data_IF_335146350172
#
_entry.id   IF_335146350172
#
_cell.length_a   1.000
_cell.length_b   1.000
_cell.length_c   1.000
_cell.angle_alpha   90.00
_cell.angle_beta   90.00
_cell.angle_gamma   90.00
#
_symmetry.space_group_name_H-M   'P 1'
#
loop_
_entity.id
_entity.type
_entity.pdbx_description
1 polymer ?
#
# COMPACT_ATOMS: atom_id res chain seq x y z
N UNK A 1 -13.48 -42.18 12.23
CA UNK A 1 -13.00 -41.71 10.98
C UNK A 1 -11.36 -42.33 10.82
N UNK A 2 -11.39 -43.29 9.94
CA UNK A 2 -10.26 -44.27 10.45
C UNK A 2 -8.60 -43.58 10.13
N UNK A 3 -8.12 -44.06 11.20
CA UNK A 3 -6.25 -43.90 11.73
C UNK A 3 -5.80 -44.46 10.54
N UNK A 4 -6.06 -45.25 9.44
CA UNK A 4 -5.69 -46.05 8.67
C UNK A 4 -5.26 -45.21 7.48
N UNK A 5 -6.80 -44.24 7.06
CA UNK A 5 -6.87 -43.18 6.24
C UNK A 5 -5.31 -42.41 6.10
N UNK A 6 -5.35 -41.61 7.77
CA UNK A 6 -4.67 -40.71 7.84
C UNK A 6 -3.33 -41.11 7.99
N UNK A 7 -2.72 -42.25 7.97
CA UNK A 7 -1.53 -42.82 7.66
C UNK A 7 -1.21 -43.01 6.51
N UNK A 8 -1.81 -43.24 5.51
CA UNK A 8 -1.94 -43.57 4.13
C UNK A 8 -1.91 -42.54 3.19
N UNK A 9 -2.45 -41.37 4.49
CA UNK A 9 -1.92 -39.86 3.58
C UNK A 9 -0.86 -39.13 3.94
N UNK A 10 -0.41 -39.92 4.87
CA UNK A 10 0.60 -39.21 5.44
C UNK A 10 2.24 -39.60 4.81
N UNK A 11 1.79 -40.87 4.34
CA UNK A 11 3.31 -41.78 3.36
C UNK A 11 2.82 -41.04 1.93
N UNK A 12 1.76 -41.17 1.48
CA UNK A 12 1.75 -40.45 -0.10
C UNK A 12 2.20 -39.19 0.29
N UNK A 13 1.98 -38.08 1.16
CA UNK A 13 2.58 -36.77 1.20
C UNK A 13 4.32 -36.91 1.04
N UNK A 14 4.78 -37.92 2.17
CA UNK A 14 6.36 -38.44 1.93
C UNK A 14 6.93 -38.62 1.10
N UNK A 15 6.33 -39.66 0.27
CA UNK A 15 6.60 -40.01 -1.10
C UNK A 15 6.83 -38.97 -2.13
N UNK A 16 5.62 -38.27 -2.14
CA UNK A 16 5.25 -36.86 -2.65
C UNK A 16 6.51 -35.68 -2.57
N UNK A 17 6.94 -35.97 -1.68
CA UNK A 17 8.33 -34.97 -1.06
C UNK A 17 9.62 -35.46 -0.89
N UNK A 18 9.61 -36.52 -1.55
CA UNK A 18 10.90 -37.39 -2.17
C UNK A 18 11.13 -37.04 -3.58
N UNK A 19 10.12 -37.20 -4.44
CA UNK A 19 10.37 -37.08 -5.45
C UNK A 19 10.49 -35.78 -6.15
N UNK A 20 9.62 -34.82 -5.60
CA UNK A 20 9.72 -33.55 -5.77
C UNK A 20 10.98 -32.85 -5.18
N UNK A 21 11.90 -33.52 -4.49
CA UNK A 21 13.23 -33.07 -3.92
C UNK A 21 14.78 -33.69 -5.16
N UNK A 22 13.87 -35.01 -5.67
CA UNK A 22 14.72 -36.01 -6.91
C UNK A 22 15.10 -34.91 -8.41
N UNK A 23 13.74 -34.53 -8.48
CA UNK A 23 13.34 -33.84 -9.70
C UNK A 23 13.85 -32.47 -9.85
N UNK A 24 14.43 -32.14 -8.51
CA UNK A 24 15.21 -30.56 -8.67
C UNK A 24 14.21 -29.16 -8.49
N UNK A 25 12.61 -29.62 -7.87
CA UNK A 25 12.04 -28.72 -7.71
C UNK A 25 11.17 -28.75 -6.49
N UNK A 26 12.27 -28.17 -5.99
CA UNK A 26 12.42 -27.77 -4.61
C UNK A 26 13.09 -26.22 -4.49
N UNK A 27 13.80 -25.22 -5.71
CA UNK A 27 13.46 -23.93 -4.98
C UNK A 27 12.21 -23.06 -4.79
N UNK A 28 11.20 -23.94 -4.02
CA UNK A 28 10.27 -23.11 -3.41
C UNK A 28 10.89 -22.20 -2.48
N UNK A 29 11.04 -20.84 -3.49
CA UNK A 29 10.63 -19.59 -2.39
C UNK A 29 10.04 -19.94 -0.83
N UNK A 30 11.00 -19.70 0.25
CA UNK A 30 10.26 -19.88 1.95
C UNK A 30 8.67 -18.89 1.41
N UNK A 31 8.03 -19.36 1.46
CA UNK A 31 6.41 -19.14 1.58
C UNK A 31 6.21 -19.65 3.12
N UNK A 32 6.07 -18.72 4.03
CA UNK A 32 5.61 -18.83 5.21
C UNK A 32 6.95 -18.75 6.57
N UNK A 33 7.52 -17.75 6.30
CA UNK A 33 7.83 -17.37 7.64
C UNK A 33 6.54 -16.56 7.91
N UNK A 34 6.04 -17.08 9.26
CA UNK A 34 4.67 -16.39 9.58
C UNK A 34 5.16 -15.49 10.28
N UNK A 35 5.64 -14.75 10.53
CA UNK A 35 5.90 -13.58 10.95
C UNK A 35 6.39 -12.68 9.78
N UNK A 36 6.53 -12.57 8.25
CA UNK A 36 6.26 -12.19 6.79
C UNK A 36 5.27 -12.25 6.36
N UNK A 37 3.64 -12.66 6.60
CA UNK A 37 2.88 -12.16 6.43
C UNK A 37 2.21 -11.24 7.49
N UNK A 38 3.42 -9.73 7.41
CA UNK A 38 3.02 -8.48 8.25
C UNK A 38 2.27 -7.79 7.32
N UNK A 39 1.25 -7.65 7.90
CA UNK A 39 0.22 -6.65 8.31
C UNK A 39 0.37 -5.46 6.56
N UNK A 40 -0.05 -6.60 5.17
CA UNK A 40 -0.29 -5.79 4.29
C UNK A 40 -1.61 -4.62 4.47
N UNK A 41 -1.46 -3.68 4.55
CA UNK A 41 -2.44 -2.32 4.45
C UNK A 41 -2.53 -1.74 2.94
N UNK A 42 -3.95 -1.13 2.73
CA UNK A 42 -4.02 -0.35 1.63
C UNK A 42 -3.91 0.69 2.43
N UNK A 43 -3.87 1.45 3.36
CA UNK A 43 -3.63 2.36 4.04
C UNK A 43 -2.80 2.67 5.01
N UNK A 44 -1.83 3.50 5.83
CA UNK A 44 -1.20 4.21 6.47
C UNK A 44 -0.91 5.59 7.01
N UNK A 45 -1.28 5.79 8.12
CA UNK A 45 -0.36 7.14 8.62
C UNK A 45 0.60 7.37 8.38
N UNK A 46 0.84 8.09 7.63
CA UNK A 46 2.51 8.74 7.35
C UNK A 46 2.56 10.16 7.81
N UNK A 47 3.77 11.08 7.65
CA UNK A 47 4.37 12.15 7.27
C UNK A 47 5.05 12.45 6.29
N UNK A 48 4.73 13.29 5.52
CA UNK A 48 5.49 14.07 4.25
C UNK A 48 6.59 15.18 4.97
N UNK A 49 7.96 14.70 5.11
CA UNK A 49 9.05 15.46 5.46
C UNK A 49 9.62 16.32 4.51
N UNK A 50 9.89 17.50 4.64
CA UNK A 50 11.50 18.10 4.07
C UNK A 50 12.36 18.31 4.90
N UNK A 51 13.28 17.83 3.91
CA UNK A 51 14.62 17.71 4.59
C UNK A 51 15.57 19.07 4.55
N UNK A 52 16.48 19.60 4.62
CA UNK A 52 17.29 20.83 4.60
C UNK A 52 17.88 20.47 3.00
N UNK A 53 17.71 21.37 2.22
CA UNK A 53 18.12 20.95 0.95
C UNK A 53 17.90 20.06 -0.23
N UNK A 54 16.45 19.31 0.26
CA UNK A 54 16.20 18.53 -0.23
C UNK A 54 15.21 19.23 -1.27
N UNK A 55 14.63 18.29 -2.48
CA UNK A 55 14.23 18.76 -3.77
C UNK A 55 12.83 17.96 -3.87
N UNK A 56 12.19 17.28 -2.46
CA UNK A 56 11.07 16.57 -2.52
C UNK A 56 10.78 16.16 -1.08
N UNK A 57 9.06 16.03 -0.80
CA UNK A 57 8.63 15.59 0.46
C UNK A 57 9.25 14.37 0.64
N UNK A 58 9.68 13.66 1.48
CA UNK A 58 9.92 12.17 1.70
C UNK A 58 8.59 11.61 2.90
N UNK A 59 8.03 10.28 2.27
CA UNK A 59 6.99 9.47 3.02
C UNK A 59 7.84 9.15 4.55
N UNK A 60 7.30 9.17 5.58
CA UNK A 60 7.96 8.68 6.94
C UNK A 60 6.75 7.85 7.66
N UNK A 61 6.24 7.08 8.14
CA UNK A 61 5.54 6.07 8.29
C UNK A 61 5.56 7.09 10.14
N UNK A 62 4.19 7.19 10.47
CA UNK A 62 4.30 7.84 11.70
C UNK A 62 4.18 7.14 13.42
N UNK A 63 4.42 6.05 13.26
CA UNK A 63 4.37 5.50 14.08
C UNK A 63 6.08 5.16 14.52
N UNK A 64 7.36 5.56 13.34
CA UNK A 64 8.45 5.80 13.40
C UNK A 64 9.06 7.16 13.67
N UNK A 65 7.68 7.98 14.65
CA UNK A 65 8.39 9.18 15.66
C UNK A 65 9.74 9.69 15.61
N UNK A 66 10.93 8.21 15.92
CA UNK A 66 12.03 9.29 15.94
C UNK A 66 12.85 8.91 15.04
N UNK A 67 12.34 8.96 13.26
CA UNK A 67 12.55 9.71 12.21
C UNK A 67 13.09 11.00 11.71
N UNK A 68 11.93 11.86 13.07
CA UNK A 68 12.08 12.90 12.75
C UNK A 68 12.90 13.69 13.36
N UNK A 69 13.09 13.24 14.59
CA UNK A 69 14.42 14.00 15.52
C UNK A 69 16.05 13.73 14.93
N UNK A 70 15.70 13.02 14.25
CA UNK A 70 17.20 12.43 13.33
C UNK A 70 17.34 13.37 12.23
N UNK A 71 16.50 14.02 11.47
CA UNK A 71 16.13 14.13 10.32
C UNK A 71 16.58 16.08 9.96
N UNK A 72 16.22 16.38 11.14
CA UNK A 72 16.53 17.74 11.05
C UNK A 72 15.44 18.51 10.13
N UNK A 73 14.48 18.15 10.42
CA UNK A 73 13.15 18.35 9.37
C UNK A 73 12.93 19.88 9.45
N UNK A 74 12.78 20.60 8.37
CA UNK A 74 12.28 22.01 8.32
C UNK A 74 10.99 22.29 8.11
N UNK A 75 9.97 21.00 7.68
CA UNK A 75 8.48 20.94 7.81
C UNK A 75 7.83 19.46 8.05
N UNK A 76 7.09 18.94 8.17
CA UNK A 76 6.52 17.68 8.88
C UNK A 76 4.67 18.09 8.44
N UNK A 77 3.98 17.55 7.50
CA UNK A 77 3.08 17.40 7.02
C UNK A 77 2.75 16.20 7.48
N UNK A 78 1.77 15.43 8.37
CA UNK A 78 0.82 14.49 8.67
C UNK A 78 -0.51 14.01 7.29
N UNK A 79 -0.96 12.90 7.44
CA UNK A 79 -1.68 12.76 6.67
C UNK A 79 -1.76 10.99 6.79
N UNK A 80 -2.31 10.47 5.48
CA UNK A 80 -2.83 8.66 5.30
C UNK A 80 -2.29 8.82 3.77
N UNK A 81 -1.19 7.97 3.44
CA UNK A 81 -1.39 7.27 2.09
C UNK A 81 -1.76 5.80 2.24
N UNK A 82 -2.60 6.20 0.72
CA UNK A 82 -3.31 5.36 0.33
C UNK A 82 -2.49 4.47 -1.23
N UNK A 83 -2.24 3.31 -0.70
CA UNK A 83 -1.94 2.72 -1.92
C UNK A 83 -2.29 2.68 -3.47
N UNK A 84 -1.66 2.94 -4.54
CA UNK A 84 -2.08 3.00 -5.71
C UNK A 84 -2.80 1.94 -6.40
N UNK A 85 -1.54 0.73 -6.89
CA UNK A 85 -2.31 -0.31 -7.30
C UNK A 85 -1.79 -1.66 -6.27
N UNK A 86 -1.31 -1.56 -5.42
CA UNK A 86 -0.55 -2.90 -4.79
C UNK A 86 -0.13 -2.53 -2.86
N UNK A 87 -0.93 -3.36 -2.03
CA UNK A 87 -0.83 -2.82 -1.06
C UNK A 87 0.67 -3.12 -0.30
N UNK A 88 1.13 -1.97 0.32
CA UNK A 88 2.37 -2.17 1.06
C UNK A 88 2.62 -3.18 2.87
N UNK A 89 3.45 -3.32 2.88
CA UNK A 89 3.85 -3.66 4.43
C UNK A 89 3.78 -2.88 5.41
N UNK A 90 3.21 -3.04 6.72
CA UNK A 90 2.77 -1.74 7.32
C UNK A 90 3.94 -1.39 7.69
N UNK A 91 4.31 0.08 7.92
CA UNK A 91 5.45 0.69 8.61
C UNK A 91 6.72 0.99 7.24
N UNK A 92 6.03 0.32 5.95
CA UNK A 92 7.41 0.48 5.07
C UNK A 92 7.33 2.28 4.86
N UNK A 93 8.27 2.70 4.22
CA UNK A 93 8.62 4.03 3.78
C UNK A 93 8.99 4.13 2.42
N UNK A 94 9.32 3.34 1.77
CA UNK A 94 9.88 3.15 0.53
C UNK A 94 8.57 2.62 -0.16
N UNK A 95 7.23 3.53 -0.36
CA UNK A 95 5.99 3.16 -0.38
C UNK A 95 5.42 4.05 -2.16
N UNK A 96 4.80 3.56 -2.99
CA UNK A 96 3.70 4.76 -3.49
C UNK A 96 2.34 4.36 -3.63
N UNK A 97 1.79 5.83 -3.80
CA UNK A 97 0.68 5.67 -3.60
C UNK A 97 0.00 7.46 -3.30
N UNK A 98 -1.22 7.71 -2.80
CA UNK A 98 -1.91 8.94 -2.92
C UNK A 98 -1.73 9.48 -1.47
N UNK A 99 -1.20 10.42 -0.62
CA UNK A 99 -1.07 10.99 0.14
C UNK A 99 -2.06 12.04 0.45
N UNK A 100 -2.72 11.92 1.73
CA UNK A 100 -4.05 12.95 1.58
C UNK A 100 -3.29 13.86 3.14
N UNK A 101 -3.39 14.86 3.08
CA UNK A 101 -2.77 15.82 4.12
C UNK A 101 -3.56 16.21 5.24
N UNK A 102 -3.72 15.70 6.40
CA UNK A 102 -5.15 15.81 7.52
C UNK A 102 -5.02 17.33 7.65
N UNK A 103 -4.54 18.31 7.31
CA UNK A 103 -4.55 19.52 7.88
C UNK A 103 -5.96 20.26 6.91
N UNK A 104 -5.45 20.18 5.28
CA UNK A 104 -5.74 20.59 4.34
C UNK A 104 -6.84 19.90 3.62
N UNK A 105 -6.73 18.35 3.67
CA UNK A 105 -7.20 17.51 2.90
C UNK A 105 -7.05 17.61 1.14
N UNK A 106 -5.82 18.18 1.20
CA UNK A 106 -5.21 18.53 -0.20
C UNK A 106 -4.49 16.42 -0.82
N UNK A 107 -4.07 16.35 -2.03
CA UNK A 107 -3.63 15.23 -2.45
C UNK A 107 -2.13 15.68 -2.43
N UNK A 108 -1.43 14.57 -2.69
CA UNK A 108 -0.26 14.53 -3.52
C UNK A 108 0.18 13.02 -4.33
N UNK A 109 0.87 12.78 -4.96
CA UNK A 109 1.15 11.66 -5.52
C UNK A 109 2.61 11.59 -4.63
N UNK A 110 2.71 10.34 -4.34
CA UNK A 110 4.15 9.62 -3.66
C UNK A 110 4.89 8.73 -4.54
N UNK A 111 5.68 8.75 -5.26
CA UNK A 111 6.50 7.23 -5.85
C UNK A 111 7.61 7.32 -5.13
N UNK A 112 7.57 5.81 -4.80
CA UNK A 112 9.12 5.43 -3.75
C UNK A 112 9.27 5.96 -2.84
N UNK A 113 8.11 6.09 -2.23
CA UNK A 113 8.38 7.03 -0.54
C UNK A 113 9.36 8.75 -0.89
N UNK A 114 8.57 9.41 -2.00
CA UNK A 114 8.80 10.57 -2.63
C UNK A 114 7.62 11.08 -3.44
N UNK A 115 7.72 12.49 -2.74
CA UNK A 115 6.34 13.38 -3.58
C UNK A 115 7.09 14.78 -3.31
N UNK A 116 8.09 14.48 -5.15
CA UNK A 116 8.96 15.29 -6.26
C UNK A 116 8.23 17.22 -5.56
N UNK A 117 8.97 18.27 -6.37
CA UNK A 117 8.99 19.34 -6.15
C UNK A 117 8.53 19.57 -7.49
N UNK A 118 7.09 20.71 -7.50
CA UNK A 118 6.89 20.90 -8.50
C UNK A 118 7.84 22.30 -9.62
N UNK A 119 8.83 21.73 -11.11
CA UNK A 119 9.49 22.69 -11.32
C UNK A 119 9.56 23.95 -11.29
N UNK A 120 10.35 24.46 -10.73
CA UNK A 120 10.84 25.52 -10.29
C UNK A 120 9.67 26.26 -9.06
N UNK A 121 9.50 25.32 -8.37
CA UNK A 121 8.60 25.66 -6.67
C UNK A 121 9.64 24.98 -5.67
N UNK A 122 9.58 25.23 -4.33
CA UNK A 122 10.04 24.97 -3.54
C UNK A 122 8.92 23.91 -2.65
N UNK A 123 7.89 23.37 -3.36
CA UNK A 123 6.87 22.57 -3.17
C UNK A 123 6.23 21.90 -3.66
N UNK A 124 5.43 20.06 -3.26
CA UNK A 124 5.30 19.11 -3.75
C UNK A 124 4.22 19.99 -4.76
N UNK A 125 3.82 19.09 -5.72
CA UNK A 125 2.62 18.93 -6.28
C UNK A 125 0.92 18.71 -6.03
N UNK A 126 0.83 19.77 -5.22
CA UNK A 126 -0.57 19.24 -4.47
C UNK A 126 -1.94 19.71 -5.32
N UNK A 127 -2.71 18.68 -5.03
CA UNK A 127 -3.90 19.13 -5.35
C UNK A 127 -5.29 18.97 -4.72
N UNK A 128 -6.47 19.95 -5.09
CA UNK A 128 -7.58 19.76 -3.93
C UNK A 128 -8.07 18.81 -3.74
N UNK A 129 -8.57 17.95 -4.93
CA UNK A 129 -9.34 16.56 -5.13
C UNK A 129 -8.32 15.07 -5.89
N UNK A 130 -9.02 13.92 -5.28
CA UNK A 130 -8.24 13.00 -5.52
C UNK A 130 -8.60 12.94 -6.71
N UNK A 131 -9.71 13.14 -7.83
CA UNK A 131 -10.26 13.32 -9.06
C UNK A 131 -9.44 14.11 -9.95
N UNK A 132 -8.74 15.06 -9.50
CA UNK A 132 -7.37 15.95 -10.24
C UNK A 132 -6.60 15.36 -10.74
N UNK A 133 -6.28 13.79 -10.61
CA UNK A 133 -5.03 13.06 -10.96
C UNK A 133 -5.92 12.20 -12.14
N UNK A 134 -5.73 12.26 -13.27
CA UNK A 134 -6.06 11.48 -14.56
C UNK A 134 -6.03 9.93 -15.17
N UNK A 135 -5.40 9.68 -14.06
CA UNK A 135 -4.75 7.96 -13.61
C UNK A 135 -5.89 7.41 -12.58
N UNK A 136 -6.07 8.51 -12.17
CA UNK A 136 -7.30 7.87 -10.93
C UNK A 136 -8.41 8.14 -11.63
N UNK A 137 -8.66 9.06 -12.32
CA UNK A 137 -10.50 8.70 -12.94
C UNK A 137 -10.29 7.65 -14.41
N UNK A 138 -9.02 7.65 -14.71
CA UNK A 138 -9.05 6.21 -15.83
C UNK A 138 -9.26 5.08 -15.24
N UNK A 139 -8.76 4.76 -13.92
CA UNK A 139 -9.16 3.83 -13.20
C UNK A 139 -10.15 3.48 -12.93
N UNK A 140 -10.46 4.45 -11.95
CA UNK A 140 -12.31 4.75 -11.77
C UNK A 140 -13.31 4.37 -12.92
N UNK A 141 -12.97 4.92 -13.79
CA UNK A 141 -13.70 4.52 -15.51
C UNK A 141 -13.39 3.20 -15.92
N UNK A 142 -12.44 2.80 -15.72
CA UNK A 142 -11.53 1.13 -16.02
C UNK A 142 -12.99 0.44 -15.25
N UNK A 143 -12.47 0.50 -13.91
CA UNK A 143 -13.55 -0.61 -12.81
C UNK A 143 -15.27 -0.44 -13.21
N UNK A 144 -15.62 1.14 -13.65
CA UNK A 144 -17.09 1.05 -13.57
C UNK A 144 -17.65 -0.13 -15.00
N UNK A 145 -16.49 -0.58 -15.88
CA UNK A 145 -16.71 -1.76 -16.76
C UNK A 145 -17.54 -2.88 -16.55
N UNK A 146 -16.54 -3.23 -15.08
CA UNK A 146 -16.61 -4.19 -14.47
C UNK A 146 -18.27 -4.27 -13.40
N UNK A 147 -18.96 -4.91 -13.70
CA UNK A 147 -20.63 -4.95 -12.97
C UNK A 147 -20.48 -5.25 -11.71
N UNK A 148 -19.28 -5.98 -11.41
CA UNK A 148 -19.13 -5.96 -9.76
C UNK A 148 -18.70 -4.88 -9.10
N UNK A 149 -17.87 -4.06 -9.69
CA UNK A 149 -16.97 -3.12 -8.91
C UNK A 149 -18.29 -1.69 -8.90
N UNK A 150 -18.86 -1.76 -10.25
CA UNK A 150 -20.32 -0.73 -10.61
C UNK A 150 -21.32 -0.64 -9.58
N UNK A 151 -21.65 -2.11 -9.26
CA UNK A 151 -23.04 -2.24 -8.23
C UNK A 151 -22.38 -1.84 -6.57
N UNK A 152 -21.03 -2.44 -6.40
CA UNK A 152 -20.06 -1.69 -5.29
C UNK A 152 -20.37 -0.07 -5.25
N UNK A 153 -19.69 0.36 -6.01
CA UNK A 153 -19.98 2.17 -6.57
C UNK A 153 -21.59 2.45 -6.33
N UNK A 154 -21.89 2.11 -6.91
CA UNK A 154 -23.91 2.60 -6.60
C UNK A 154 -23.85 1.89 -5.39
N UNK A 155 -23.85 0.99 -4.55
CA UNK A 155 -24.20 0.87 -3.06
C UNK A 155 -23.81 1.94 -2.04
N UNK A 156 -22.56 2.17 -2.36
CA UNK A 156 -21.88 3.02 -1.71
C UNK A 156 -22.67 4.26 -1.88
N UNK A 157 -22.89 4.95 -3.61
CA UNK A 157 -23.62 6.21 -3.44
C UNK A 157 -24.60 6.49 -2.60
N UNK A 158 -25.58 5.11 -2.88
CA UNK A 158 -26.85 5.24 -2.15
C UNK A 158 -26.69 5.28 -0.84
N UNK A 159 -25.86 4.43 0.06
CA UNK A 159 -25.46 4.61 1.86
C UNK A 159 -25.17 5.75 2.01
N UNK A 160 -24.24 6.74 1.17
CA UNK A 160 -24.04 8.33 1.29
C UNK A 160 -25.07 9.17 1.65
N UNK A 161 -26.09 8.98 0.24
CA UNK A 161 -27.18 9.55 0.32
C UNK A 161 -28.55 9.43 1.31
N UNK A 162 -28.46 8.16 1.73
CA UNK A 162 -29.24 8.09 3.28
C UNK A 162 -28.69 8.26 4.33
N UNK A 163 -27.47 8.19 4.90
CA UNK A 163 -26.82 9.01 5.81
C UNK A 163 -26.17 10.15 5.97
N UNK A 164 -26.70 10.96 5.04
CA UNK A 164 -26.63 12.58 5.32
C UNK A 164 -27.67 13.13 5.20
#
# INVERSE_FOLDING_TARGET
MDENIQEAIDERIAELRTHMKEEGELAERSLCDPCLDACLVWEQNMKLVRMPGAEALYAVPSEQDWAHDALGEIRCISGTLYADDEPFVEGAAAVSGYFQADDDGRWVRVDDGAAPFAAGSDDATWVACLEDFPEVVAQLEACMSVSAYRHVAEQAALKGLVGA
#
